data_IF_203182234420
#
_entry.id   IF_203182234420
#
_cell.length_a   1.000
_cell.length_b   1.000
_cell.length_c   1.000
_cell.angle_alpha   90.00
_cell.angle_beta   90.00
_cell.angle_gamma   90.00
#
_symmetry.space_group_name_H-M   'P 1'
#
loop_
_entity.id
_entity.type
_entity.pdbx_description
1 polymer ?
#
# COMPACT_ATOMS: atom_id res chain seq x y z
N UNK A 1 9.00 21.85 6.44
CA UNK A 1 10.69 21.49 6.81
C UNK A 1 10.98 20.26 5.78
N UNK A 2 10.16 19.29 5.18
CA UNK A 2 11.35 18.39 4.29
C UNK A 2 10.62 18.97 2.66
N UNK A 3 9.14 19.59 2.42
CA UNK A 3 8.38 20.07 1.53
C UNK A 3 9.36 21.42 1.19
N UNK A 4 9.70 22.01 1.95
CA UNK A 4 10.84 23.94 1.90
C UNK A 4 11.92 23.29 1.56
N UNK A 5 12.40 21.64 2.06
CA UNK A 5 13.61 21.38 0.87
C UNK A 5 13.64 20.96 -0.54
N UNK A 6 12.44 20.83 -0.43
CA UNK A 6 12.72 20.52 -1.90
C UNK A 6 12.13 21.24 -3.29
N UNK A 7 11.84 22.38 -3.28
CA UNK A 7 11.84 23.74 -3.75
C UNK A 7 12.92 24.51 -3.84
N UNK A 8 14.25 24.34 -3.28
CA UNK A 8 15.47 24.43 -3.61
C UNK A 8 16.55 24.01 -4.49
N UNK A 9 16.46 22.87 -4.86
CA UNK A 9 17.47 21.88 -5.84
C UNK A 9 16.44 21.61 -7.19
N UNK A 10 15.54 21.62 -7.38
CA UNK A 10 15.10 21.77 -9.29
C UNK A 10 13.56 22.44 -9.06
N UNK A 11 13.07 22.62 -10.42
CA UNK A 11 11.52 23.19 -10.34
C UNK A 11 11.07 21.92 -11.08
N UNK A 12 9.35 22.30 -10.95
CA UNK A 12 8.65 21.21 -11.47
C UNK A 12 8.79 20.71 -12.94
N UNK A 13 9.35 21.46 -13.65
CA UNK A 13 9.97 20.79 -15.30
C UNK A 13 10.74 20.09 -14.84
N UNK A 14 11.83 20.31 -14.37
CA UNK A 14 13.13 19.43 -14.23
C UNK A 14 12.72 18.21 -13.67
N UNK A 15 11.98 18.12 -12.45
CA UNK A 15 11.22 17.17 -11.64
C UNK A 15 10.45 16.18 -13.02
N UNK A 16 9.46 16.90 -13.71
CA UNK A 16 8.87 16.16 -14.53
C UNK A 16 9.24 15.61 -15.69
N UNK A 17 10.31 16.47 -16.58
CA UNK A 17 11.71 15.81 -16.99
C UNK A 17 12.64 14.56 -16.53
N UNK A 18 12.51 14.32 -15.35
CA UNK A 18 13.34 13.29 -14.72
C UNK A 18 12.47 12.29 -14.67
N UNK A 19 10.93 11.73 -14.54
CA UNK A 19 10.37 10.85 -14.30
C UNK A 19 9.46 11.29 -15.29
N UNK A 20 9.60 10.93 -16.68
CA UNK A 20 8.57 10.95 -17.27
C UNK A 20 7.10 9.98 -17.35
N UNK A 21 5.85 10.14 -17.45
CA UNK A 21 4.85 9.25 -17.34
C UNK A 21 5.23 8.11 -17.99
N UNK A 22 4.30 7.10 -17.93
CA UNK A 22 4.11 5.51 -18.94
C UNK A 22 3.87 5.54 -19.94
N UNK A 23 4.31 5.59 -20.71
CA UNK A 23 3.58 5.61 -22.41
C UNK A 23 2.48 4.81 -21.90
N UNK A 24 1.68 5.02 -22.69
CA UNK A 24 0.16 4.37 -23.17
C UNK A 24 0.33 2.69 -22.97
N UNK A 25 0.94 2.24 -24.30
CA UNK A 25 1.27 0.91 -24.34
C UNK A 25 1.67 0.31 -23.09
N UNK A 26 2.84 0.45 -22.64
CA UNK A 26 2.92 0.35 -21.12
C UNK A 26 1.80 0.30 -19.96
N UNK A 27 0.95 1.70 -19.86
CA UNK A 27 0.15 1.74 -19.09
C UNK A 27 -1.15 0.70 -19.31
N UNK A 28 -1.42 0.32 -20.69
CA UNK A 28 -2.31 -0.69 -21.23
C UNK A 28 -1.92 -2.03 -20.94
N UNK A 29 -0.67 -2.49 -20.54
CA UNK A 29 0.03 -3.89 -19.96
C UNK A 29 0.22 -4.21 -18.75
N UNK A 30 0.19 -3.08 -18.28
CA UNK A 30 -0.21 -2.80 -17.01
C UNK A 30 -1.71 -3.38 -15.97
N UNK A 31 -2.45 -2.23 -16.90
CA UNK A 31 -3.49 -2.84 -16.27
C UNK A 31 -4.26 -4.18 -16.75
N UNK A 32 -4.20 -4.39 -18.09
CA UNK A 32 -4.33 -6.03 -18.22
C UNK A 32 -3.31 -7.00 -17.42
N UNK A 33 -2.36 -6.87 -17.27
CA UNK A 33 -1.53 -7.57 -16.09
C UNK A 33 -2.38 -7.82 -14.53
N UNK A 34 -2.95 -6.40 -14.50
CA UNK A 34 -3.40 -6.02 -13.25
C UNK A 34 -4.94 -6.84 -12.87
N UNK A 35 -5.85 -6.87 -14.25
CA UNK A 35 -6.80 -7.43 -14.45
C UNK A 35 -6.82 -8.96 -14.11
N UNK A 36 -5.63 -9.81 -14.88
CA UNK A 36 -5.20 -10.90 -14.68
C UNK A 36 -4.45 -11.19 -13.02
N UNK A 37 -4.35 -10.20 -12.61
CA UNK A 37 -3.49 -10.66 -11.32
C UNK A 37 -5.21 -10.78 -10.11
N UNK A 38 -5.88 -9.70 -10.50
CA UNK A 38 -7.76 -9.32 -10.28
C UNK A 38 -8.23 -10.53 -9.80
N UNK A 39 -8.31 -11.33 -11.19
CA UNK A 39 -8.60 -12.71 -11.92
C UNK A 39 -8.14 -13.77 -10.40
N UNK A 40 -6.76 -13.89 -10.92
CA UNK A 40 -6.41 -15.09 -10.10
C UNK A 40 -6.76 -14.55 -8.19
N UNK A 41 -6.72 -13.54 -7.95
CA UNK A 41 -6.99 -13.53 -6.37
C UNK A 41 -8.40 -13.79 -6.46
N UNK A 42 -9.67 -13.12 -7.04
CA UNK A 42 -10.87 -14.19 -6.65
C UNK A 42 -10.87 -15.47 -6.95
N UNK A 43 -10.04 -16.02 -7.75
CA UNK A 43 -10.04 -17.80 -7.84
C UNK A 43 -9.38 -18.12 -6.39
N UNK A 44 -8.57 -17.20 -5.67
CA UNK A 44 -7.76 -17.32 -4.32
C UNK A 44 -6.24 -18.40 -4.74
N UNK A 45 -6.06 -18.33 -6.54
CA UNK A 45 -5.05 -18.33 -7.02
C UNK A 45 -3.75 -16.81 -6.37
N UNK A 46 -3.32 -17.00 -5.40
CA UNK A 46 -2.56 -15.96 -4.81
C UNK A 46 -1.14 -15.88 -5.42
N UNK A 47 -0.31 -16.96 -5.89
CA UNK A 47 1.02 -16.97 -6.20
C UNK A 47 0.84 -16.65 -8.03
N UNK A 48 -0.39 -17.14 -8.98
CA UNK A 48 -0.65 -16.57 -10.15
C UNK A 48 -1.10 -15.08 -10.02
N UNK A 49 -1.62 -14.70 -8.73
CA UNK A 49 -1.84 -12.82 -8.48
C UNK A 49 -0.70 -12.30 -8.60
N UNK A 50 0.35 -12.48 -7.77
CA UNK A 50 1.41 -11.88 -7.59
C UNK A 50 2.35 -12.13 -8.59
N UNK A 51 2.09 -13.63 -9.41
CA UNK A 51 3.01 -13.87 -10.24
C UNK A 51 2.69 -11.84 -11.49
N UNK A 52 1.47 -12.24 -11.86
CA UNK A 52 0.87 -11.45 -12.48
C UNK A 52 1.08 -9.93 -12.25
N UNK A 53 1.32 -9.65 -11.74
CA UNK A 53 1.50 -7.90 -10.72
C UNK A 53 2.97 -7.77 -10.61
N UNK A 54 4.11 -8.75 -10.53
CA UNK A 54 5.31 -8.96 -10.42
C UNK A 54 5.49 -8.27 -11.74
N UNK A 55 5.29 -9.06 -12.79
CA UNK A 55 5.50 -8.83 -14.10
C UNK A 55 5.15 -7.64 -14.58
N UNK A 56 4.02 -6.88 -14.20
CA UNK A 56 3.80 -5.51 -14.58
C UNK A 56 4.88 -4.18 -13.72
N UNK A 57 5.29 -4.79 -12.33
CA UNK A 57 6.12 -4.07 -12.07
C UNK A 57 7.66 -3.73 -12.20
N UNK A 58 7.58 -5.10 -13.24
CA UNK A 58 8.95 -4.87 -14.38
C UNK A 58 8.93 -4.15 -15.14
N UNK A 59 7.91 -3.68 -15.64
CA UNK A 59 7.22 -2.18 -16.83
C UNK A 59 7.41 -0.90 -16.04
N UNK A 60 7.63 -0.70 -14.71
CA UNK A 60 8.05 0.85 -14.44
C UNK A 60 9.21 0.60 -14.11
N UNK A 61 10.23 1.64 -14.69
CA UNK A 61 11.62 2.23 -14.40
C UNK A 61 11.81 2.60 -13.17
N UNK A 62 13.19 2.40 -13.00
CA UNK A 62 13.56 2.59 -11.63
C UNK A 62 13.80 4.18 -11.75
N UNK A 63 13.78 4.99 -10.82
CA UNK A 63 13.05 4.59 -9.07
C UNK A 63 11.51 4.29 -9.18
N UNK A 64 11.05 3.06 -8.87
CA UNK A 64 9.57 2.87 -8.79
C UNK A 64 8.97 3.35 -8.14
N UNK A 65 9.59 4.18 -6.83
CA UNK A 65 8.86 5.06 -6.25
C UNK A 65 8.29 6.39 -6.71
N UNK A 66 8.28 6.47 -7.47
CA UNK A 66 7.74 8.22 -8.48
C UNK A 66 6.37 7.80 -9.00
N UNK A 67 6.43 6.69 -9.42
CA UNK A 67 5.02 5.79 -10.34
C UNK A 67 4.02 5.56 -9.51
N UNK A 68 3.01 6.34 -9.45
CA UNK A 68 2.09 6.10 -8.50
C UNK A 68 1.26 4.15 -8.93
N UNK A 69 1.32 4.13 -10.19
CA UNK A 69 1.30 2.75 -10.61
C UNK A 69 1.38 1.68 -9.54
N UNK A 70 2.65 2.04 -9.12
CA UNK A 70 3.64 1.20 -7.97
C UNK A 70 2.82 1.01 -6.86
N UNK A 71 2.25 2.06 -6.06
CA UNK A 71 1.61 2.29 -4.90
C UNK A 71 0.97 0.63 -4.94
N UNK A 72 -0.31 1.08 -6.34
CA UNK A 72 -1.51 0.29 -6.13
C UNK A 72 -0.69 -1.49 -6.66
N UNK A 73 0.51 -1.50 -7.06
CA UNK A 73 0.57 -3.21 -7.60
C UNK A 73 1.62 -4.27 -5.92
N UNK A 74 2.43 -2.82 -5.56
CA UNK A 74 2.93 -3.69 -4.15
C UNK A 74 1.78 -3.50 -3.18
N UNK A 75 0.83 -2.80 -3.46
CA UNK A 75 -0.65 -3.00 -1.96
C UNK A 75 -1.26 -4.14 -2.33
N UNK A 76 -1.26 -4.53 -3.75
CA UNK A 76 -2.30 -5.64 -4.46
C UNK A 76 -0.94 -6.76 -3.95
N UNK A 77 -0.06 -7.41 -4.44
CA UNK A 77 1.32 -8.04 -4.27
C UNK A 77 0.96 -8.50 -2.69
N UNK A 78 1.13 -7.35 -1.86
CA UNK A 78 1.33 -6.97 0.12
C UNK A 78 -0.40 -8.07 0.13
N UNK A 79 -0.88 -7.76 -0.18
CA UNK A 79 -1.86 -8.47 -0.04
C UNK A 79 -2.61 -9.87 -0.29
N UNK A 80 -1.70 -10.36 -1.47
CA UNK A 80 -2.00 -11.55 -1.71
C UNK A 80 -1.28 -12.58 -0.76
N UNK A 81 -0.17 -12.24 -0.19
CA UNK A 81 0.99 -12.47 1.05
C UNK A 81 -0.05 -12.60 1.68
N UNK A 82 -0.74 -11.60 2.84
CA UNK A 82 -1.44 -11.62 3.72
C UNK A 82 -1.84 -12.51 3.66
N UNK A 83 -3.10 -12.76 2.82
CA UNK A 83 -3.81 -13.48 2.61
C UNK A 83 -3.42 -15.16 2.28
N UNK A 84 -2.05 -15.24 2.66
CA UNK A 84 -1.51 -16.52 2.52
C UNK A 84 -1.06 -16.26 4.08
N UNK A 85 -1.13 -15.57 5.61
CA UNK A 85 -0.69 -15.36 6.28
C UNK A 85 1.50 -15.35 6.37
N UNK A 86 1.83 -14.63 5.29
CA UNK A 86 3.30 -14.66 4.98
C UNK A 86 3.08 -12.68 5.41
N UNK A 87 3.14 -12.64 6.30
CA UNK A 87 2.86 -11.13 7.46
C UNK A 87 4.45 -10.89 7.12
N UNK A 88 5.31 -11.32 6.81
CA UNK A 88 7.10 -10.73 6.67
C UNK A 88 6.88 -9.88 5.44
N UNK A 89 6.76 -11.14 4.29
CA UNK A 89 6.89 -10.39 3.12
C UNK A 89 6.05 -9.54 2.62
N UNK A 90 4.42 -9.44 3.24
CA UNK A 90 3.07 -8.59 3.09
C UNK A 90 3.63 -7.33 3.74
N UNK A 91 4.57 -7.47 4.80
CA UNK A 91 4.86 -5.82 5.41
C UNK A 91 5.49 -5.34 4.30
N UNK A 92 6.31 -6.18 3.74
CA UNK A 92 7.92 -5.83 2.89
C UNK A 92 7.17 -4.95 1.84
N UNK A 93 6.33 -4.94 1.18
CA UNK A 93 5.66 -4.84 0.00
C UNK A 93 4.83 -4.00 0.46
N UNK A 94 3.67 -3.76 1.14
CA UNK A 94 3.46 -2.17 2.15
C UNK A 94 4.15 -1.28 2.29
N UNK A 95 5.20 -1.34 3.12
CA UNK A 95 5.90 -0.33 3.37
C UNK A 95 6.69 0.35 1.63
N UNK A 96 6.92 -0.60 1.12
CA UNK A 96 7.37 -0.57 -0.71
C UNK A 96 6.20 0.76 -1.36
N UNK A 97 4.95 0.21 -0.89
CA UNK A 97 3.78 1.01 -1.32
C UNK A 97 4.49 2.61 -0.64
N UNK A 98 4.28 2.70 0.50
CA UNK A 98 4.28 3.80 1.32
C UNK A 98 5.11 4.52 0.85
N UNK A 99 6.59 4.25 0.33
CA UNK A 99 7.58 4.54 0.10
C UNK A 99 7.88 5.49 -0.94
N UNK A 100 5.96 5.85 -1.99
CA UNK A 100 6.06 6.68 -3.00
C UNK A 100 6.00 7.64 -2.43
N UNK A 101 6.55 8.73 -3.47
CA UNK A 101 7.21 10.20 -3.32
C UNK A 101 6.20 10.98 -3.55
N UNK A 102 5.42 10.62 -4.54
CA UNK A 102 4.40 11.24 -5.31
C UNK A 102 2.82 11.21 -4.58
N UNK A 103 2.58 10.26 -4.56
CA UNK A 103 1.35 9.90 -4.00
C UNK A 103 1.56 9.88 -2.19
N UNK A 104 0.25 10.22 -1.59
CA UNK A 104 0.31 10.92 -0.17
C UNK A 104 -0.18 9.20 0.40
N UNK A 105 0.39 7.72 0.67
CA UNK A 105 0.26 6.73 0.69
C UNK A 105 -0.96 7.08 2.42
N UNK A 106 -0.49 7.71 2.93
CA UNK A 106 -0.75 7.79 4.42
C UNK A 106 -2.44 8.40 4.29
N UNK A 107 -3.32 8.49 3.30
CA UNK A 107 -4.48 9.14 3.09
C UNK A 107 -5.12 7.39 2.49
N UNK A 108 -3.95 6.90 2.11
CA UNK A 108 -4.77 4.96 1.74
C UNK A 108 -5.36 4.62 3.35
N UNK A 109 -6.83 4.13 3.36
CA UNK A 109 -7.29 3.86 4.74
C UNK A 109 -7.03 2.21 4.88
N UNK A 110 -6.93 1.45 3.42
CA UNK A 110 -6.34 0.31 3.00
C UNK A 110 -4.81 -0.32 3.48
N UNK A 111 -3.80 0.39 2.86
CA UNK A 111 -2.47 0.21 3.37
C UNK A 111 -2.37 0.43 4.71
N UNK A 112 -2.78 1.46 5.06
CA UNK A 112 -2.65 1.83 6.47
C UNK A 112 -3.10 0.40 7.70
N UNK A 113 -4.56 -0.44 7.18
CA UNK A 113 -5.06 -1.29 7.79
C UNK A 113 -3.69 -2.52 7.86
N UNK A 114 -3.35 -2.56 6.50
CA UNK A 114 -2.71 -3.61 6.48
C UNK A 114 -1.31 -3.68 6.70
N UNK A 115 -0.91 -2.70 6.94
CA UNK A 115 0.23 -2.12 7.59
C UNK A 115 0.12 -2.64 9.11
N UNK A 116 -0.82 -1.86 9.69
CA UNK A 116 -1.09 -2.26 11.24
C UNK A 116 -1.50 -3.66 11.67
N UNK A 117 -1.99 -4.44 10.61
CA UNK A 117 -2.08 -6.05 10.81
C UNK A 117 -0.77 -6.53 10.55
N UNK A 118 -0.23 -6.39 9.69
CA UNK A 118 1.35 -6.97 9.79
C UNK A 118 1.92 -6.59 10.80
N UNK A 119 2.04 -5.44 11.37
CA UNK A 119 3.09 -5.29 12.54
C UNK A 119 1.88 -5.73 13.78
N UNK A 120 0.85 -6.02 13.40
CA UNK A 120 0.09 -7.06 14.91
C UNK A 120 0.96 -8.53 14.84
N UNK A 121 0.82 -8.84 13.60
CA UNK A 121 1.09 -10.50 13.82
C UNK A 121 2.73 -10.50 14.22
N UNK A 122 3.82 -9.74 13.85
CA UNK A 122 4.92 -9.81 13.78
C UNK A 122 5.18 -9.02 15.15
N UNK A 123 3.90 -9.12 16.37
CA UNK A 123 4.17 -8.70 17.73
C UNK A 123 4.89 -7.14 18.18
N UNK A 124 4.74 -6.60 16.30
CA UNK A 124 5.14 -5.15 17.24
C UNK A 124 3.70 -4.11 17.47
N UNK A 125 3.32 -4.25 18.88
CA UNK A 125 1.72 -3.56 19.06
C UNK A 125 2.24 -2.14 18.64
N UNK A 126 3.57 -0.97 18.90
CA UNK A 126 3.71 0.18 18.85
C UNK A 126 3.19 1.05 17.45
N UNK A 127 3.67 -0.11 16.48
CA UNK A 127 3.73 0.40 14.82
C UNK A 127 2.14 -0.66 14.30
N UNK A 128 1.81 -1.63 15.38
CA UNK A 128 0.50 -1.71 14.84
C UNK A 128 -0.61 -0.55 15.30
N UNK A 129 -0.26 -0.20 16.62
CA UNK A 129 -1.81 0.65 17.21
C UNK A 129 -1.13 2.18 15.76
N UNK A 130 -0.55 2.58 15.38
CA UNK A 130 -0.32 3.83 14.85
C UNK A 130 -1.11 3.70 13.65
N UNK A 131 -0.91 2.52 13.08
CA UNK A 131 -1.49 2.12 11.42
C UNK A 131 -3.01 1.56 11.20
N UNK A 132 -3.04 0.61 12.68
CA UNK A 132 -4.54 1.05 12.83
C UNK A 132 -5.43 2.00 13.21
N UNK A 133 -4.96 2.99 14.25
CA UNK A 133 -5.81 3.83 14.28
C UNK A 133 -5.64 5.25 13.06
N UNK A 134 -4.61 5.12 12.54
CA UNK A 134 -5.27 6.00 10.93
C UNK A 134 -5.83 4.94 9.92
N UNK A 135 -5.94 4.10 10.08
CA UNK A 135 -6.90 3.54 9.38
C UNK A 135 -8.39 3.82 9.97
N UNK A 136 -8.60 3.73 11.17
CA UNK A 136 -10.02 3.61 11.99
C UNK A 136 -10.63 5.40 11.56
N UNK A 137 -9.08 6.50 11.58
CA UNK A 137 -9.55 7.73 11.27
C UNK A 137 -9.84 8.04 10.09
N UNK A 138 -9.49 7.16 9.02
CA UNK A 138 -9.51 7.45 7.74
C UNK A 138 -11.05 7.15 7.19
N UNK A 139 -11.33 5.77 7.87
CA UNK A 139 -12.69 5.03 7.44
C UNK A 139 -13.24 4.49 8.80
N UNK A 140 -13.84 5.12 9.74
CA UNK A 140 -14.21 4.70 10.69
C UNK A 140 -15.20 3.28 10.91
N UNK A 141 -15.84 3.38 9.99
CA UNK A 141 -17.23 3.04 9.95
C UNK A 141 -17.10 1.31 9.10
N UNK A 142 -16.42 1.47 8.12
CA UNK A 142 -16.22 0.19 7.26
C UNK A 142 -15.18 -0.58 7.19
N UNK A 143 -13.86 0.24 7.84
CA UNK A 143 -12.08 -0.52 7.28
C UNK A 143 -11.76 -1.91 8.04
N UNK A 144 -12.92 -1.83 9.21
CA UNK A 144 -12.93 -3.12 10.05
C UNK A 144 -13.53 -4.03 9.78
N UNK A 145 -14.52 -3.95 7.96
CA UNK A 145 -15.32 -4.96 7.96
C UNK A 145 -14.82 -6.13 7.53
N UNK A 146 -15.42 -7.10 7.59
CA UNK A 146 -14.52 -8.59 7.12
C UNK A 146 -13.27 -9.19 7.77
N UNK A 147 -12.73 -8.11 8.50
CA UNK A 147 -11.40 -8.24 9.20
C UNK A 147 -11.70 -9.19 10.25
N UNK A 148 -10.49 -9.98 10.70
CA UNK A 148 -10.03 -10.82 12.25
C UNK A 148 -10.81 -9.61 13.51
N UNK A 149 -11.30 -9.84 14.16
CA UNK A 149 -11.91 -9.18 15.40
C UNK A 149 -10.73 -8.91 15.81
N UNK A 150 -9.82 -9.04 16.09
CA UNK A 150 -8.44 -9.59 16.83
C UNK A 150 -7.93 -8.00 16.89
N UNK A 151 -8.05 -7.47 15.50
CA UNK A 151 -7.28 -6.26 14.91
C UNK A 151 -7.56 -4.96 15.71
N UNK A 152 -9.57 -4.93 15.43
CA UNK A 152 -10.23 -3.56 16.08
C UNK A 152 -10.17 -3.80 17.10
N UNK A 153 -10.21 -5.10 18.27
CA UNK A 153 -10.17 -5.70 19.74
C UNK A 153 -8.84 -4.73 20.76
N UNK A 154 -7.64 -4.98 19.49
CA UNK A 154 -6.18 -4.51 19.50
C UNK A 154 -6.42 -2.97 20.14
N UNK A 155 -7.09 -2.81 19.16
CA UNK A 155 -7.08 -1.16 18.57
C UNK A 155 -7.52 -0.38 19.87
N UNK A 156 -9.12 -0.86 20.10
CA UNK A 156 -9.73 -0.21 20.68
C UNK A 156 -10.07 -0.76 22.62
N UNK A 157 -8.66 -1.73 22.77
CA UNK A 157 -7.90 -1.53 24.02
C UNK A 157 -7.07 -0.98 24.50
N UNK A 158 -6.25 -0.44 23.14
CA UNK A 158 -5.04 0.74 23.56
C UNK A 158 -5.46 2.19 22.89
N UNK A 159 -6.42 2.31 22.70
CA UNK A 159 -7.19 3.93 22.24
C UNK A 159 -8.53 4.10 22.58
N UNK A 160 -8.60 5.27 23.31
CA UNK A 160 -10.23 5.98 23.53
C UNK A 160 -9.97 5.84 22.02
N UNK A 161 -11.31 5.51 21.67
CA UNK A 161 -11.56 5.80 20.14
C UNK A 161 -13.16 6.70 19.77
N UNK A 162 -13.60 7.35 21.16
CA UNK A 162 -14.54 7.83 21.57
C UNK A 162 -14.35 9.10 21.74
N UNK A 163 -13.20 9.32 21.90
CA UNK A 163 -12.45 10.93 22.21
C UNK A 163 -11.41 11.20 20.74
N UNK A 164 -11.57 10.73 19.80
CA UNK A 164 -10.95 11.08 18.54
C UNK A 164 -11.88 12.53 17.29
N UNK A 165 -11.44 13.39 17.24
CA UNK A 165 -11.84 14.31 16.72
C UNK A 165 -12.84 14.38 15.63
#
# INVERSE_FOLDING_TARGET
MLRELKDQIMNEDEINGAFPELSNEVLEKIDALSESGNDCMDEEDFDGAVASWEEALVMIPEPQNHYIQSVWLNASIGDAYFLQDDFETALTYFLTAKSNVEENVYSNPFIMLRLGECFLEQADEERAKEFLLRAYLLDPDEIFEGEDEKYLGFLSSNVNLKEQP
#
